data_IF_091663914231
#
_entry.id   IF_091663914231
#
_cell.length_a   1.000
_cell.length_b   1.000
_cell.length_c   1.000
_cell.angle_alpha   90.00
_cell.angle_beta   90.00
_cell.angle_gamma   90.00
#
_symmetry.space_group_name_H-M   'P 1'
#
loop_
_entity.id
_entity.type
_entity.pdbx_description
1 polymer ?
#
# COMPACT_ATOMS: atom_id res chain seq x y z
N UNK A 1 51.48 -18.50 38.50
CA UNK A 1 50.03 -18.18 37.17
C UNK A 1 49.30 -16.80 37.65
N UNK A 2 49.59 -16.27 37.32
CA UNK A 2 48.60 -15.23 37.76
C UNK A 2 47.36 -15.25 36.72
N UNK A 3 46.33 -15.22 37.23
CA UNK A 3 44.83 -14.77 36.86
C UNK A 3 44.60 -13.42 37.06
N UNK A 4 44.75 -12.73 36.39
CA UNK A 4 43.96 -11.15 35.98
C UNK A 4 42.68 -11.19 35.91
N UNK A 5 42.24 -10.15 37.30
CA UNK A 5 40.81 -9.67 36.98
C UNK A 5 41.07 -8.61 36.99
N UNK A 6 40.67 -7.65 35.58
CA UNK A 6 41.23 -6.30 35.34
C UNK A 6 39.75 -5.33 36.07
N UNK A 7 40.06 -5.00 37.48
CA UNK A 7 39.22 -4.30 37.76
C UNK A 7 39.12 -2.84 36.79
N UNK A 8 37.64 -2.34 35.79
CA UNK A 8 37.12 -1.55 35.32
C UNK A 8 36.09 -0.92 36.23
N UNK A 9 36.69 -0.03 36.82
CA UNK A 9 35.84 1.26 37.71
C UNK A 9 36.14 2.08 36.80
N UNK A 10 35.73 2.33 35.61
CA UNK A 10 35.47 3.29 34.69
C UNK A 10 34.27 3.94 35.20
N UNK A 11 34.88 4.95 35.40
CA UNK A 11 33.93 6.83 35.96
C UNK A 11 32.54 6.59 34.81
N UNK A 12 31.37 6.27 35.47
CA UNK A 12 30.41 6.31 34.68
C UNK A 12 29.89 8.12 34.93
N UNK A 13 30.32 9.07 33.84
CA UNK A 13 29.73 10.33 33.53
C UNK A 13 28.83 10.39 32.95
N UNK A 14 27.50 9.94 34.51
CA UNK A 14 26.16 10.38 33.93
C UNK A 14 26.07 11.51 34.90
N UNK A 15 26.31 13.00 34.74
CA UNK A 15 25.62 13.82 34.97
C UNK A 15 24.27 13.56 35.51
N UNK A 16 24.05 13.44 36.87
CA UNK A 16 22.66 13.79 37.49
C UNK A 16 22.32 15.31 37.12
N UNK A 17 22.23 16.09 36.16
CA UNK A 17 21.15 17.25 35.68
C UNK A 17 19.87 16.00 34.92
N UNK A 18 18.88 16.52 36.08
CA UNK A 18 17.43 16.25 35.12
C UNK A 18 17.55 17.44 34.15
N UNK A 19 17.77 17.27 33.37
CA UNK A 19 17.74 18.04 32.37
C UNK A 19 16.41 18.25 31.33
N UNK A 20 15.34 19.03 31.99
CA UNK A 20 14.12 19.22 31.45
C UNK A 20 14.20 19.47 30.31
N UNK A 21 14.17 18.07 29.41
CA UNK A 21 13.63 17.97 28.05
C UNK A 21 11.85 19.42 27.63
N UNK A 22 12.33 20.36 27.34
CA UNK A 22 11.48 21.03 26.76
C UNK A 22 10.81 20.29 25.62
N UNK A 23 9.35 19.68 25.72
CA UNK A 23 8.81 19.19 24.92
C UNK A 23 8.93 19.70 23.68
N UNK A 24 9.17 20.33 22.99
CA UNK A 24 8.95 20.96 21.44
C UNK A 24 8.22 20.17 20.38
N UNK A 25 6.92 20.37 20.33
CA UNK A 25 6.00 19.78 19.39
C UNK A 25 6.74 19.65 17.83
N UNK A 26 6.99 18.07 17.36
CA UNK A 26 7.76 18.40 15.75
C UNK A 26 6.33 19.64 14.53
N UNK A 27 7.17 19.98 14.27
CA UNK A 27 6.57 20.02 12.84
C UNK A 27 5.38 19.03 12.14
N UNK A 28 5.76 18.11 12.26
CA UNK A 28 5.26 16.63 11.63
C UNK A 28 3.83 16.69 12.80
N UNK A 29 3.79 17.24 13.85
CA UNK A 29 2.50 17.02 14.66
C UNK A 29 1.31 17.65 13.79
N UNK A 30 2.07 18.56 13.18
CA UNK A 30 0.52 19.20 12.72
C UNK A 30 -0.26 18.82 11.29
N UNK A 31 0.45 17.16 10.86
CA UNK A 31 -0.40 16.20 10.07
C UNK A 31 -1.18 15.65 10.81
N UNK A 32 -1.81 15.86 12.12
CA UNK A 32 -2.29 14.93 12.87
C UNK A 32 -2.52 13.64 12.64
N UNK A 33 -1.54 12.70 11.92
CA UNK A 33 -1.47 11.42 11.61
C UNK A 33 -0.92 11.00 12.93
N UNK A 34 -1.46 9.52 13.19
CA UNK A 34 -0.91 8.76 13.96
C UNK A 34 0.66 8.06 13.19
N UNK A 35 1.42 7.98 14.36
CA UNK A 35 3.37 7.72 13.81
C UNK A 35 2.76 6.30 12.94
N UNK A 36 3.40 6.17 11.73
CA UNK A 36 3.60 5.16 10.96
C UNK A 36 4.50 4.62 10.81
N UNK A 37 4.67 3.25 11.30
CA UNK A 37 5.83 2.24 11.01
C UNK A 37 6.43 2.42 9.87
N UNK A 38 7.75 1.83 9.10
CA UNK A 38 8.14 2.63 8.45
C UNK A 38 7.95 1.69 6.99
N UNK A 39 6.73 2.49 6.26
CA UNK A 39 5.75 1.90 5.60
C UNK A 39 6.35 1.49 4.27
N UNK A 40 7.60 1.51 3.90
CA UNK A 40 7.72 0.88 2.68
C UNK A 40 7.86 2.00 1.97
N UNK A 41 8.46 2.21 0.24
CA UNK A 41 8.74 2.78 -0.72
C UNK A 41 7.05 2.77 -1.18
N UNK A 42 6.45 3.97 -1.84
CA UNK A 42 5.73 3.87 -2.52
C UNK A 42 5.60 2.72 -3.32
N UNK A 43 4.23 2.45 -4.26
CA UNK A 43 3.99 1.50 -5.20
C UNK A 43 4.52 2.21 -6.44
N UNK A 44 5.38 1.60 -7.56
CA UNK A 44 5.82 2.40 -8.71
C UNK A 44 5.04 2.32 -9.86
N UNK A 45 4.26 1.49 -9.44
CA UNK A 45 2.96 1.84 -10.32
C UNK A 45 1.87 2.73 -9.64
N UNK A 46 1.85 3.44 -9.88
CA UNK A 46 0.27 4.84 -9.84
C UNK A 46 -0.99 4.40 -10.68
N UNK A 47 -1.85 4.52 -9.96
CA UNK A 47 -3.55 4.06 -10.57
C UNK A 47 -3.31 4.27 -12.01
N UNK A 48 -2.80 4.82 -13.00
CA UNK A 48 -3.22 4.53 -13.93
C UNK A 48 -2.50 3.75 -14.72
N UNK A 49 -1.18 3.66 -14.46
CA UNK A 49 -0.33 2.75 -14.99
C UNK A 49 -1.25 1.13 -14.42
N UNK A 50 -2.11 0.90 -13.38
CA UNK A 50 -2.53 0.19 -12.81
C UNK A 50 -3.46 -0.23 -13.70
N UNK A 51 -4.39 1.07 -13.96
CA UNK A 51 -5.86 0.69 -14.75
C UNK A 51 -5.44 0.60 -16.45
N UNK A 52 -4.38 0.95 -16.80
CA UNK A 52 -3.66 0.40 -18.34
C UNK A 52 -3.67 -1.24 -17.80
N UNK A 53 -3.02 -1.14 -17.28
CA UNK A 53 -2.54 -3.14 -16.70
C UNK A 53 -4.01 -3.97 -16.74
N UNK A 54 -4.90 -3.45 -15.75
CA UNK A 54 -5.31 -4.45 -15.42
C UNK A 54 -6.77 -4.14 -17.22
N UNK A 55 -6.99 -3.23 -17.35
CA UNK A 55 -7.92 -3.02 -19.29
C UNK A 55 -7.20 -4.26 -19.73
N UNK A 56 -5.88 -4.15 -19.90
CA UNK A 56 -4.56 -5.10 -20.64
C UNK A 56 -5.11 -6.46 -20.45
N UNK A 57 -5.08 -6.99 -19.10
CA UNK A 57 -5.49 -8.50 -18.43
C UNK A 57 -6.87 -8.83 -18.92
N UNK A 58 -8.03 -7.49 -18.94
CA UNK A 58 -9.15 -8.32 -19.65
C UNK A 58 -9.17 -8.23 -20.36
N UNK A 59 -8.60 -7.78 -21.69
CA UNK A 59 -8.22 -8.17 -23.07
C UNK A 59 -7.57 -9.77 -23.53
N UNK A 60 -7.60 -10.70 -22.32
CA UNK A 60 -6.69 -12.14 -22.12
C UNK A 60 -5.17 -11.88 -22.74
N UNK A 61 -4.94 -10.37 -22.18
CA UNK A 61 -2.87 -10.26 -22.47
C UNK A 61 -2.37 -10.76 -21.59
N UNK A 62 -1.38 -11.68 -21.72
CA UNK A 62 -0.25 -12.02 -20.40
C UNK A 62 0.62 -10.78 -19.70
N UNK A 63 0.26 -11.31 -18.40
CA UNK A 63 0.61 -10.18 -17.64
C UNK A 63 1.94 -9.63 -17.52
N UNK A 64 3.06 -10.04 -18.28
CA UNK A 64 4.29 -9.45 -19.11
C UNK A 64 4.03 -8.44 -19.78
N UNK A 65 3.11 -8.89 -21.15
CA UNK A 65 2.82 -8.09 -22.21
C UNK A 65 1.72 -6.84 -21.10
N UNK A 66 1.09 -7.09 -20.88
CA UNK A 66 -0.19 -5.78 -20.25
C UNK A 66 1.02 -5.25 -19.05
N UNK A 67 2.40 -5.62 -18.91
CA UNK A 67 2.86 -4.56 -18.51
C UNK A 67 3.58 -3.94 -18.95
N UNK A 68 3.88 -3.97 -20.07
CA UNK A 68 4.97 -3.11 -21.19
C UNK A 68 4.26 -2.17 -21.48
N UNK A 69 2.58 -2.60 -21.83
CA UNK A 69 1.68 -1.78 -22.55
C UNK A 69 1.25 -1.09 -21.14
N UNK A 70 1.53 -0.78 -20.15
CA UNK A 70 0.92 -0.16 -19.06
C UNK A 70 2.56 0.83 -18.89
N UNK A 71 3.06 0.85 -19.54
CA UNK A 71 4.57 1.46 -19.35
C UNK A 71 4.96 0.50 -17.66
N UNK A 72 4.90 0.06 -17.74
CA UNK A 72 5.45 -0.61 -16.40
C UNK A 72 6.80 -2.14 -16.87
N UNK A 73 7.65 -2.52 -15.91
CA UNK A 73 8.37 -3.37 -15.75
C UNK A 73 7.95 -5.10 -16.23
N UNK A 74 8.22 -5.93 -16.54
CA UNK A 74 7.73 -7.46 -16.37
C UNK A 74 7.53 -7.72 -14.83
N UNK A 75 8.86 -7.60 -14.33
CA UNK A 75 8.74 -8.24 -13.05
C UNK A 75 7.69 -7.49 -12.02
N UNK A 76 7.08 -6.21 -12.09
CA UNK A 76 6.21 -5.63 -11.76
C UNK A 76 5.13 -5.66 -12.17
N UNK A 77 4.16 -6.12 -13.38
CA UNK A 77 3.51 -6.67 -14.05
C UNK A 77 3.12 -7.80 -13.22
N UNK A 78 4.09 -9.46 -13.53
CA UNK A 78 3.59 -10.14 -12.62
C UNK A 78 3.66 -10.09 -10.96
N UNK A 79 4.23 -9.11 -10.35
CA UNK A 79 3.85 -8.94 -8.88
C UNK A 79 2.56 -8.52 -8.89
N UNK A 80 2.30 -7.40 -10.07
CA UNK A 80 0.29 -6.63 -9.42
C UNK A 80 -0.45 -7.94 -9.81
N UNK A 81 -0.20 -8.55 -10.27
CA UNK A 81 -0.87 -9.63 -10.93
C UNK A 81 -1.15 -10.78 -9.84
N UNK A 82 -0.42 -11.34 -9.88
CA UNK A 82 -0.08 -12.35 -8.43
C UNK A 82 -0.93 -11.58 -7.01
N UNK A 83 -0.31 -10.69 -6.82
CA UNK A 83 -0.88 -9.94 -5.80
C UNK A 83 -2.66 -9.78 -5.74
N UNK A 84 -2.74 -9.53 -6.59
CA UNK A 84 -4.29 -9.21 -7.02
C UNK A 84 -4.71 -10.94 -6.97
N UNK A 85 -4.28 -11.72 -6.99
CA UNK A 85 -4.56 -13.01 -7.53
C UNK A 85 -4.83 -13.22 -8.53
N UNK A 86 -4.88 -12.79 -9.72
CA UNK A 86 -5.21 -12.75 -10.87
C UNK A 86 -6.22 -11.67 -11.81
N UNK A 87 -7.45 -11.59 -10.88
CA UNK A 87 -7.95 -10.51 -10.61
C UNK A 87 -8.40 -9.44 -10.73
N UNK A 88 -8.74 -7.86 -11.25
CA UNK A 88 -8.38 -6.78 -10.86
C UNK A 88 -9.09 -6.50 -9.30
N UNK A 89 -8.52 -5.34 -8.66
CA UNK A 89 -9.12 -5.28 -7.43
C UNK A 89 -10.29 -4.44 -8.04
N UNK A 90 -11.19 -4.17 -7.08
CA UNK A 90 -12.33 -3.50 -7.59
C UNK A 90 -12.79 -2.61 -7.88
N UNK A 91 -11.99 -1.47 -7.62
CA UNK A 91 -11.54 -0.68 -8.54
C UNK A 91 -10.70 0.00 -9.65
N UNK A 92 -10.71 -1.10 -10.11
CA UNK A 92 -9.73 -1.50 -11.76
C UNK A 92 -10.67 -1.99 -12.53
N UNK A 93 -11.84 -3.08 -11.66
CA UNK A 93 -13.15 -3.11 -12.61
C UNK A 93 -13.53 -2.55 -13.62
N UNK A 94 -13.93 -3.56 -15.22
CA UNK A 94 -14.39 -2.46 -16.18
C UNK A 94 -15.51 -1.72 -15.70
N UNK A 95 -16.56 -2.70 -14.57
CA UNK A 95 -17.40 -1.80 -13.79
C UNK A 95 -16.96 -0.79 -12.85
N UNK A 96 -15.81 -0.26 -12.37
CA UNK A 96 -15.74 0.49 -11.78
C UNK A 96 -15.91 2.18 -11.83
N UNK A 97 -16.95 3.16 -11.26
CA UNK A 97 -16.97 3.96 -11.05
C UNK A 97 -15.71 4.73 -11.78
N UNK A 98 -15.67 5.91 -12.50
CA UNK A 98 -14.61 6.43 -12.83
C UNK A 98 -14.00 7.37 -11.47
N UNK A 99 -13.20 7.94 -11.37
CA UNK A 99 -12.98 8.96 -10.54
C UNK A 99 -13.81 9.78 -10.02
N UNK A 100 -14.06 10.24 -9.03
CA UNK A 100 -14.94 11.63 -8.97
C UNK A 100 -14.10 12.76 -9.02
N UNK A 101 -13.96 13.69 -9.78
CA UNK A 101 -13.38 14.97 -9.58
C UNK A 101 -13.10 15.44 -8.06
N UNK A 102 -13.79 14.70 -7.18
CA UNK A 102 -13.83 15.27 -5.35
C UNK A 102 -12.53 15.29 -4.91
N UNK A 103 -11.54 14.36 -5.40
CA UNK A 103 -10.18 14.45 -4.79
C UNK A 103 -8.93 14.74 -5.45
N UNK A 104 -7.75 15.34 -5.36
CA UNK A 104 -6.98 15.58 -5.81
C UNK A 104 -6.40 14.64 -6.59
N UNK A 105 -6.04 14.48 -7.75
CA UNK A 105 -5.26 13.73 -8.80
C UNK A 105 -3.51 14.33 -8.62
N UNK A 106 -2.68 13.06 -8.84
CA UNK A 106 -1.32 12.87 -9.15
C UNK A 106 -1.06 14.44 -9.70
N UNK A 107 -1.00 14.76 -10.71
CA UNK A 107 -0.85 15.73 -11.79
C UNK A 107 -1.33 16.78 -10.97
N UNK A 108 -2.29 17.46 -10.56
CA UNK A 108 -2.87 18.18 -9.27
C UNK A 108 -1.82 18.20 -7.93
N UNK A 109 -1.53 17.34 -7.46
CA UNK A 109 -0.28 17.05 -6.38
C UNK A 109 1.43 17.75 -6.41
N UNK A 110 1.32 17.15 -7.93
CA UNK A 110 2.67 17.67 -8.67
C UNK A 110 2.73 19.24 -8.30
N UNK A 111 1.45 19.78 -9.17
CA UNK A 111 1.33 21.13 -9.39
C UNK A 111 1.16 22.23 -8.07
N UNK A 112 0.85 21.36 -7.06
CA UNK A 112 0.59 21.73 -5.61
C UNK A 112 2.17 21.76 -4.86
N UNK A 113 3.03 20.64 -5.37
CA UNK A 113 4.57 20.90 -5.06
C UNK A 113 5.48 21.68 -5.23
N UNK A 114 5.23 22.28 -6.98
CA UNK A 114 6.08 22.89 -7.77
C UNK A 114 5.44 24.32 -7.21
N UNK A 115 4.51 24.80 -7.39
CA UNK A 115 3.78 26.39 -7.20
C UNK A 115 4.41 26.44 -5.41
N UNK A 116 4.31 25.14 -4.48
CA UNK A 116 4.91 25.48 -2.94
C UNK A 116 5.99 25.80 -2.77
N UNK A 117 6.71 25.64 -4.00
CA UNK A 117 8.69 25.42 -3.65
C UNK A 117 8.71 27.33 -4.37
N UNK A 118 7.42 27.25 -5.13
CA UNK A 118 8.14 28.89 -5.61
C UNK A 118 7.57 30.11 -4.95
N UNK A 119 7.05 29.13 -3.59
CA UNK A 119 6.49 30.08 -2.74
C UNK A 119 5.33 31.05 -2.24
N UNK A 120 4.13 29.79 -3.39
CA UNK A 120 2.92 30.78 -3.62
C UNK A 120 2.13 30.68 -2.67
N UNK A 121 0.75 31.20 -1.96
CA UNK A 121 0.28 31.06 -0.90
C UNK A 121 -0.50 30.21 -1.19
N UNK A 122 -1.09 29.29 -0.19
CA UNK A 122 -2.58 28.31 -0.47
C UNK A 122 -3.60 28.83 -1.26
N UNK A 123 -3.76 30.22 -0.86
CA UNK A 123 -5.39 30.70 -1.42
C UNK A 123 -4.67 30.82 -3.34
N UNK A 124 -3.82 31.65 -3.73
CA UNK A 124 -3.27 31.49 -4.95
C UNK A 124 -3.32 29.81 -5.90
N UNK A 125 -2.30 28.97 -4.71
CA UNK A 125 -2.61 27.58 -5.48
C UNK A 125 -4.34 27.17 -5.18
N UNK A 126 -4.74 27.67 -4.70
CA UNK A 126 -5.83 27.33 -4.54
C UNK A 126 -6.55 27.79 -5.52
N UNK A 127 -6.29 28.90 -6.09
CA UNK A 127 -7.40 29.51 -7.31
C UNK A 127 -6.18 28.67 -8.73
N UNK A 128 -5.51 29.11 -8.65
CA UNK A 128 -4.31 28.14 -10.08
C UNK A 128 -5.14 26.79 -10.63
N UNK A 129 -5.41 26.12 -9.42
CA UNK A 129 -5.92 24.62 -9.80
C UNK A 129 -7.50 24.41 -9.60
N UNK A 130 -8.63 25.47 -9.51
CA UNK A 130 -9.44 25.92 -9.29
C UNK A 130 -10.20 25.25 -8.55
N UNK A 131 -9.39 25.14 -7.40
CA UNK A 131 -10.00 24.35 -5.99
C UNK A 131 -10.18 25.28 -4.71
N UNK A 132 -10.83 25.34 -3.95
CA UNK A 132 -11.10 25.46 -2.43
C UNK A 132 -9.35 25.62 -1.58
N UNK A 133 -9.01 26.82 -1.24
CA UNK A 133 -7.97 26.96 -0.90
C UNK A 133 -7.83 25.89 0.73
N UNK A 134 -8.96 25.54 1.30
CA UNK A 134 -9.16 24.60 2.05
C UNK A 134 -8.96 23.15 2.20
N UNK A 135 -9.07 22.65 0.69
CA UNK A 135 -8.78 21.53 -0.11
C UNK A 135 -7.17 21.60 0.27
N UNK A 136 -6.32 23.06 -0.46
CA UNK A 136 -4.79 22.65 -0.66
C UNK A 136 -4.46 22.49 0.87
N UNK A 137 -4.66 23.46 1.76
CA UNK A 137 -4.63 23.12 3.33
C UNK A 137 -4.75 22.22 4.27
N UNK A 138 -5.42 21.85 3.79
CA UNK A 138 -6.00 20.27 4.33
C UNK A 138 -5.12 19.13 3.24
N UNK A 139 -4.60 19.18 2.16
CA UNK A 139 -4.10 18.39 1.83
C UNK A 139 -2.09 18.21 2.09
N UNK A 140 -1.83 19.65 2.34
CA UNK A 140 -0.36 19.84 2.65
C UNK A 140 -0.37 19.21 3.77
N UNK A 141 -1.31 19.11 5.14
CA UNK A 141 -1.17 19.42 6.57
C UNK A 141 -1.27 17.38 6.77
N UNK A 142 -2.51 16.93 6.02
CA UNK A 142 -2.95 15.67 6.11
C UNK A 142 -1.72 14.52 5.43
N UNK A 143 -1.08 14.82 4.20
CA UNK A 143 -0.44 14.23 3.16
C UNK A 143 0.76 14.76 3.35
N UNK A 144 1.61 14.98 3.74
CA UNK A 144 2.93 15.94 3.66
C UNK A 144 3.45 14.74 3.93
N UNK A 145 5.24 14.37 3.71
CA UNK A 145 6.32 13.59 4.44
C UNK A 145 6.62 14.28 5.34
N UNK A 146 6.34 13.04 7.16
CA UNK A 146 6.62 13.30 7.93
C UNK A 146 7.97 12.78 8.59
N UNK A 147 8.80 12.08 7.85
CA UNK A 147 10.30 11.19 8.03
C UNK A 147 11.35 12.85 8.49
N UNK A 148 11.88 12.73 9.89
CA UNK A 148 13.06 13.52 10.05
C UNK A 148 12.29 14.60 11.16
N UNK A 149 11.28 14.38 11.19
CA UNK A 149 10.58 15.51 12.29
C UNK A 149 9.51 17.06 11.63
N UNK A 150 10.54 16.90 10.08
CA UNK A 150 9.96 17.71 9.21
C UNK A 150 8.26 17.70 8.22
N UNK A 151 7.95 18.61 7.92
CA UNK A 151 6.51 18.62 7.05
C UNK A 151 7.20 18.85 5.62
N UNK A 152 8.05 18.21 5.01
CA UNK A 152 8.33 18.71 3.37
C UNK A 152 7.25 17.70 2.31
N UNK A 153 6.63 18.88 1.52
CA UNK A 153 5.56 18.39 0.54
C UNK A 153 6.17 17.37 -0.23
N UNK A 154 6.00 16.21 -0.65
CA UNK A 154 6.55 15.50 -1.90
C UNK A 154 5.03 14.83 -2.86
N UNK A 155 4.94 15.15 -4.01
CA UNK A 155 3.57 14.81 -4.58
C UNK A 155 3.41 13.44 -4.68
N UNK A 156 4.64 12.57 -4.96
CA UNK A 156 4.64 10.88 -5.03
C UNK A 156 4.38 10.55 -3.44
N UNK A 157 4.92 10.72 -2.11
CA UNK A 157 4.55 10.76 -1.30
C UNK A 157 3.18 10.95 0.06
N UNK A 158 2.47 12.09 -0.99
CA UNK A 158 1.26 12.92 -0.64
C UNK A 158 0.46 11.71 -1.05
N UNK A 159 0.65 11.28 -2.72
CA UNK A 159 -0.44 10.65 -3.23
C UNK A 159 -0.54 8.80 -2.46
N UNK A 160 0.89 8.47 -1.96
CA UNK A 160 0.76 6.90 -1.41
C UNK A 160 0.00 7.40 0.00
N UNK A 161 -0.09 8.87 0.19
CA UNK A 161 -0.63 8.70 1.86
C UNK A 161 -2.35 8.47 1.61
N UNK A 162 -2.56 9.67 0.84
CA UNK A 162 -3.98 9.55 0.12
C UNK A 162 -4.44 8.07 -0.07
N UNK A 163 -3.59 7.41 -1.05
CA UNK A 163 -4.25 5.78 -1.54
C UNK A 163 -4.21 5.15 0.07
N UNK A 164 -3.20 5.23 1.06
CA UNK A 164 -3.37 4.13 2.03
C UNK A 164 -4.53 5.08 2.78
N UNK A 165 -4.57 6.14 2.99
CA UNK A 165 -6.43 6.68 3.59
C UNK A 165 -7.20 5.69 3.13
N UNK A 166 -7.54 6.01 1.82
CA UNK A 166 -8.29 5.30 1.47
C UNK A 166 -8.87 3.84 1.24
N UNK A 167 -7.52 2.98 1.91
CA UNK A 167 -7.88 1.55 2.04
C UNK A 167 -8.64 1.90 3.27
N UNK A 168 -9.57 1.45 3.62
CA UNK A 168 -10.54 1.42 4.40
C UNK A 168 -11.15 -0.51 4.78
N UNK A 169 -10.02 -0.69 5.37
CA UNK A 169 -9.98 -2.58 5.21
C UNK A 169 -11.06 -3.14 5.86
N UNK A 170 -11.80 -3.64 5.79
CA UNK A 170 -12.82 -4.09 6.60
C UNK A 170 -12.76 -5.62 6.80
N UNK A 171 -12.67 -6.40 7.71
CA UNK A 171 -12.86 -7.58 8.36
C UNK A 171 -13.60 -8.32 6.92
N UNK A 172 -12.72 -9.28 6.23
CA UNK A 172 -13.45 -9.98 5.22
C UNK A 172 -14.37 -11.16 6.05
N UNK A 173 -15.56 -11.51 5.04
CA UNK A 173 -16.07 -12.76 5.44
C UNK A 173 -15.88 -13.77 6.14
N UNK A 174 -14.84 -14.31 5.25
CA UNK A 174 -13.99 -15.76 5.50
C UNK A 174 -13.07 -15.73 6.61
N UNK A 175 -12.63 -14.31 7.10
CA UNK A 175 -12.12 -14.00 8.57
C UNK A 175 -12.91 -13.92 10.12
N UNK A 176 -13.76 -13.94 9.33
CA UNK A 176 -15.12 -13.84 10.91
C UNK A 176 -15.73 -14.74 10.61
N UNK A 177 -16.12 -15.85 9.51
CA UNK A 177 -16.86 -17.40 9.57
C UNK A 177 -16.19 -17.72 9.34
N UNK A 178 -15.32 -18.94 10.56
CA UNK A 178 -14.50 -20.08 10.79
C UNK A 178 -15.50 -20.92 9.40
N UNK A 179 -16.92 -21.65 9.59
CA UNK A 179 -17.32 -22.60 8.82
C UNK A 179 -16.93 -22.57 7.08
N UNK A 180 -17.60 -21.11 6.76
CA UNK A 180 -17.61 -20.56 5.65
C UNK A 180 -16.07 -20.55 5.17
N UNK A 181 -15.40 -20.04 5.85
CA UNK A 181 -14.04 -20.51 5.30
C UNK A 181 -13.63 -21.99 5.15
N UNK A 182 -13.79 -22.91 6.18
CA UNK A 182 -13.80 -24.70 5.80
C UNK A 182 -14.33 -24.84 4.01
N UNK A 183 -15.75 -24.39 4.48
CA UNK A 183 -16.25 -24.84 3.69
C UNK A 183 -16.03 -24.30 1.69
N UNK A 184 -15.55 -23.03 1.65
CA UNK A 184 -15.06 -22.56 0.87
C UNK A 184 -13.26 -23.10 0.23
N UNK A 185 -12.80 -23.84 1.69
CA UNK A 185 -11.61 -24.50 1.73
C UNK A 185 -11.86 -25.36 0.69
N UNK A 186 -12.60 -26.38 1.51
CA UNK A 186 -12.83 -27.50 1.04
C UNK A 186 -13.09 -27.30 -0.95
N UNK A 187 -14.34 -26.81 -1.37
CA UNK A 187 -14.73 -26.39 -2.28
C UNK A 187 -13.66 -26.20 -3.35
N UNK A 188 -12.55 -25.46 -2.86
CA UNK A 188 -11.69 -25.06 -4.15
C UNK A 188 -10.64 -26.09 -3.43
N UNK A 189 -10.70 -27.05 -3.55
CA UNK A 189 -9.76 -28.20 -2.90
C UNK A 189 -10.16 -29.17 -3.81
N UNK A 190 -10.87 -29.13 -4.33
CA UNK A 190 -11.99 -30.51 -5.20
C UNK A 190 -12.59 -31.22 -4.33
N UNK A 191 -12.83 -30.66 -3.30
CA UNK A 191 -13.76 -31.44 -2.37
C UNK A 191 -15.09 -31.59 -2.43
N UNK A 192 -15.19 -31.21 -3.65
CA UNK A 192 -17.21 -31.52 -4.26
C UNK A 192 -17.69 -32.21 -4.04
N UNK A 193 -18.37 -32.34 -2.91
CA UNK A 193 -19.36 -33.62 -2.68
C UNK A 193 -20.57 -33.35 -3.99
N UNK A 194 -21.09 -33.96 -4.49
CA UNK A 194 -22.57 -34.02 -4.90
C UNK A 194 -23.26 -34.29 -3.76
N UNK A 195 -24.99 -33.68 -4.74
CA UNK A 195 -25.98 -33.50 -3.51
C UNK A 195 -26.13 -35.45 -3.18
N UNK A 196 -25.76 -36.32 -3.64
CA UNK A 196 -26.00 -37.69 -3.80
C UNK A 196 -24.58 -38.25 -3.10
N UNK A 197 -23.97 -37.94 -2.35
CA UNK A 197 -22.69 -37.98 -1.83
C UNK A 197 -21.33 -38.67 -2.59
N UNK A 198 -21.31 -38.55 -3.83
CA UNK A 198 -20.58 -38.77 -4.37
C UNK A 198 -19.43 -37.75 -4.70
N UNK A 199 -18.33 -37.99 -5.27
CA UNK A 199 -16.75 -37.18 -5.17
C UNK A 199 -16.69 -37.13 -5.93
N UNK A 200 -16.81 -35.74 -6.18
CA UNK A 200 -16.59 -35.07 -8.10
C UNK A 200 -14.75 -34.41 -7.89
N UNK A 201 -14.01 -35.24 -8.78
CA UNK A 201 -12.80 -35.20 -8.73
C UNK A 201 -12.67 -33.28 -9.68
N UNK A 202 -11.46 -32.84 -9.20
CA UNK A 202 -11.37 -31.22 -9.31
C UNK A 202 -10.68 -32.08 -11.19
N UNK A 203 -10.36 -30.53 -11.45
CA UNK A 203 -9.40 -30.61 -13.12
C UNK A 203 -8.10 -30.36 -12.58
N UNK A 204 -7.48 -31.93 -13.27
CA UNK A 204 -5.94 -31.83 -13.02
C UNK A 204 -5.03 -30.83 -13.51
N UNK A 205 -5.02 -30.01 -13.07
CA UNK A 205 -4.12 -28.76 -13.68
C UNK A 205 -2.61 -28.56 -13.23
N UNK A 206 -2.00 -28.78 -14.02
CA UNK A 206 -0.16 -28.82 -14.20
C UNK A 206 0.25 -27.77 -13.40
N UNK A 207 1.04 -27.94 -11.88
CA UNK A 207 1.60 -27.01 -11.23
C UNK A 207 2.61 -26.51 -11.81
N UNK A 208 2.99 -24.87 -12.03
CA UNK A 208 3.79 -24.87 -12.73
C UNK A 208 5.21 -23.70 -11.86
N UNK A 209 4.83 -23.73 -10.62
CA UNK A 209 5.94 -23.31 -9.91
C UNK A 209 6.17 -21.74 -9.37
N UNK A 210 5.37 -21.06 -10.02
CA UNK A 210 4.89 -19.65 -9.74
C UNK A 210 4.95 -19.24 -9.10
N UNK A 211 4.58 -19.49 -7.64
CA UNK A 211 4.18 -19.10 -6.71
C UNK A 211 4.72 -18.90 -5.34
N UNK A 212 5.75 -18.63 -4.89
CA UNK A 212 6.50 -18.55 -3.39
C UNK A 212 5.97 -16.78 -2.86
N UNK A 213 5.17 -17.09 -1.92
CA UNK A 213 4.07 -15.68 -1.10
C UNK A 213 4.73 -16.23 0.16
N UNK A 214 4.50 -14.85 0.21
CA UNK A 214 4.44 -14.55 2.29
C UNK A 214 3.64 -15.37 3.17
N UNK A 215 3.05 -16.30 2.37
CA UNK A 215 1.70 -16.86 3.49
C UNK A 215 2.25 -18.43 3.60
N UNK A 216 1.78 -19.21 4.67
CA UNK A 216 1.01 -19.80 4.94
C UNK A 216 0.76 -21.17 3.77
N UNK A 217 0.69 -22.50 3.65
CA UNK A 217 -0.09 -23.28 2.73
C UNK A 217 -1.34 -23.53 2.99
N UNK A 218 -2.44 -23.37 1.38
CA UNK A 218 -3.40 -23.53 1.85
C UNK A 218 -3.30 -25.43 1.39
N UNK A 219 -4.48 -25.72 2.39
CA UNK A 219 -4.44 -27.21 2.02
C UNK A 219 -4.84 -27.93 0.33
N UNK A 220 -5.43 -27.18 -0.40
CA UNK A 220 -5.83 -27.37 -1.57
C UNK A 220 -5.05 -26.61 -2.60
N UNK A 221 -3.94 -25.69 -2.32
CA UNK A 221 -2.83 -25.42 -3.71
C UNK A 221 -1.78 -25.91 -3.21
N UNK A 222 -1.05 -27.21 -3.21
CA UNK A 222 0.80 -26.96 -3.67
C UNK A 222 1.04 -25.97 -4.62
N UNK A 223 0.74 -24.76 -4.12
CA UNK A 223 1.26 -23.69 -4.77
C UNK A 223 1.53 -22.73 -3.38
N UNK A 224 3.08 -23.06 -3.29
CA UNK A 224 4.28 -22.29 -3.13
C UNK A 224 5.52 -22.33 -4.15
#
# INVERSE_FOLDING_TARGET
MDTYWADSTGRRNTLKLEVAMKVVSRRSARSGRAPLPSPGRPSVAGRDEQNRFWKAIATGQSSEDAALKAGLSQPVGSRLFRKAGGMPPAMFRSSAKPLSGRYLSLAEREEIALLKVQGHSIREIGRRLGRAASTVSRELRRNAATRGGGLEYRATTAQWHADRSARRPKSTKLALNATLRTYVAERLAGGVVAPSGAYIPGPAVRWNGRRHGRRKDRRWAKAW
#
